data_IF_187335043122
#
_entry.id   IF_187335043122
#
_cell.length_a   1.000
_cell.length_b   1.000
_cell.length_c   1.000
_cell.angle_alpha   90.00
_cell.angle_beta   90.00
_cell.angle_gamma   90.00
#
_symmetry.space_group_name_H-M   'P 1'
#
loop_
_entity.id
_entity.type
_entity.pdbx_description
1 polymer ?
#
# COMPACT_ATOMS: atom_id res chain seq x y z
N UNK A 1 -45.50 52.45 -5.93
CA UNK A 1 -44.03 52.47 -5.17
C UNK A 1 -43.91 51.50 -4.30
N UNK A 2 -45.46 51.59 -3.58
CA UNK A 2 -45.11 49.96 -2.58
C UNK A 2 -45.28 48.54 -2.96
N UNK A 3 -45.87 48.11 -4.39
CA UNK A 3 -46.04 47.26 -4.63
C UNK A 3 -44.67 46.64 -5.04
N UNK A 4 -43.85 47.51 -5.75
CA UNK A 4 -42.61 47.35 -6.25
C UNK A 4 -41.39 46.83 -5.31
N UNK A 5 -41.07 47.62 -4.08
CA UNK A 5 -40.71 46.82 -3.15
C UNK A 5 -41.29 45.83 -2.37
N UNK A 6 -41.86 45.19 -2.68
CA UNK A 6 -42.79 43.86 -1.93
C UNK A 6 -42.27 42.88 -3.10
N UNK A 7 -42.29 43.18 -4.09
CA UNK A 7 -41.38 42.33 -5.08
C UNK A 7 -40.27 41.99 -5.29
N UNK A 8 -39.83 43.38 -5.00
CA UNK A 8 -38.10 43.09 -4.98
C UNK A 8 -37.41 42.07 -3.40
N UNK A 9 -38.18 42.46 -2.53
CA UNK A 9 -37.76 41.88 -1.06
C UNK A 9 -38.20 40.19 -0.88
N UNK A 10 -39.44 40.10 -2.39
CA UNK A 10 -40.22 38.30 -2.53
C UNK A 10 -38.49 37.90 -3.11
N UNK A 11 -38.57 38.53 -4.09
CA UNK A 11 -37.40 37.83 -5.30
C UNK A 11 -36.23 37.60 -4.73
N UNK A 12 -35.53 38.51 -3.40
CA UNK A 12 -34.37 38.54 -2.94
C UNK A 12 -34.17 37.62 -1.85
N UNK A 13 -35.53 37.20 -1.36
CA UNK A 13 -35.74 35.79 -0.02
C UNK A 13 -35.85 34.81 -0.70
N UNK A 14 -36.05 35.06 -1.83
CA UNK A 14 -36.53 33.54 -3.30
C UNK A 14 -34.75 33.15 -3.53
N UNK A 15 -34.07 34.25 -4.02
CA UNK A 15 -32.75 33.94 -4.10
C UNK A 15 -31.84 33.89 -3.04
N UNK A 16 -31.97 34.17 -1.96
CA UNK A 16 -31.18 33.64 -0.83
C UNK A 16 -31.63 32.03 -0.42
N UNK A 17 -33.02 31.99 -0.72
CA UNK A 17 -33.01 30.72 0.00
C UNK A 17 -32.81 29.87 -1.39
N UNK A 18 -32.63 30.24 -2.61
CA UNK A 18 -31.82 29.24 -3.17
C UNK A 18 -30.33 29.39 -3.11
N UNK A 19 -29.55 30.13 -2.87
CA UNK A 19 -28.78 30.04 -2.64
C UNK A 19 -27.88 29.42 -1.71
N UNK A 20 -28.71 28.87 -0.84
CA UNK A 20 -28.71 28.56 1.10
C UNK A 20 -29.45 27.02 0.57
N UNK A 21 -30.53 26.99 0.07
CA UNK A 21 -30.61 25.14 -0.58
C UNK A 21 -29.73 24.99 -1.83
N UNK A 22 -29.13 25.40 -2.66
CA UNK A 22 -27.88 24.71 -3.64
C UNK A 22 -26.56 24.10 -2.51
N UNK A 23 -26.88 22.59 -3.20
CA UNK A 23 -26.46 21.92 -2.25
C UNK A 23 -24.97 21.81 -3.39
N UNK A 24 -24.11 21.86 -2.78
CA UNK A 24 -22.38 21.74 -4.22
C UNK A 24 -22.54 20.35 -4.60
N UNK A 25 -23.10 20.44 -5.78
CA UNK A 25 -22.44 19.45 -6.81
C UNK A 25 -21.47 18.89 -6.68
N UNK A 26 -20.96 18.52 -5.97
CA UNK A 26 -19.38 17.59 -6.16
C UNK A 26 -19.37 17.18 -7.36
N UNK A 27 -18.31 17.46 -8.14
CA UNK A 27 -17.91 16.82 -9.34
C UNK A 27 -17.28 16.14 -8.95
N UNK A 28 -17.78 14.85 -8.60
CA UNK A 28 -16.86 13.55 -8.20
C UNK A 28 -15.90 12.88 -9.04
N UNK A 29 -14.75 12.65 -8.67
CA UNK A 29 -13.48 12.15 -9.46
C UNK A 29 -14.05 11.40 -10.14
N UNK A 30 -14.26 11.04 -11.51
CA UNK A 30 -13.78 9.59 -12.15
C UNK A 30 -12.36 8.85 -11.85
N UNK A 31 -12.15 7.96 -11.09
CA UNK A 31 -11.26 7.24 -11.13
C UNK A 31 -10.57 5.84 -12.11
N UNK A 32 -11.82 5.88 -12.56
CA UNK A 32 -11.91 4.38 -13.51
C UNK A 32 -10.73 4.38 -14.89
N UNK A 33 -10.06 3.28 -15.46
CA UNK A 33 -9.15 3.85 -16.47
C UNK A 33 -7.90 2.37 -15.91
N UNK A 34 -6.67 2.64 -16.76
CA UNK A 34 -5.96 1.57 -16.99
C UNK A 34 -4.58 2.72 -16.31
N UNK A 35 -3.87 2.30 -15.24
CA UNK A 35 -3.26 2.87 -14.79
C UNK A 35 -1.43 2.26 -14.82
N UNK A 36 -0.50 3.06 -15.62
CA UNK A 36 0.97 2.45 -15.45
C UNK A 36 1.44 2.80 -14.26
N UNK A 37 2.48 1.68 -13.17
CA UNK A 37 3.06 2.44 -12.55
C UNK A 37 4.18 2.71 -12.36
N UNK A 38 4.26 4.18 -12.13
CA UNK A 38 5.56 4.77 -11.63
C UNK A 38 6.80 4.44 -10.60
N UNK A 39 7.94 4.56 -10.94
CA UNK A 39 9.46 3.92 -10.37
C UNK A 39 10.05 5.21 -10.00
N UNK A 40 9.60 6.18 -9.73
CA UNK A 40 10.71 7.45 -9.65
C UNK A 40 11.25 7.06 -8.13
N UNK A 41 10.39 6.29 -7.06
CA UNK A 41 10.51 6.26 -5.86
C UNK A 41 10.61 4.96 -5.43
N UNK A 42 11.62 4.45 -4.78
CA UNK A 42 11.55 3.22 -4.21
C UNK A 42 11.76 2.42 -4.64
N UNK A 43 12.06 2.94 -6.28
CA UNK A 43 12.10 1.50 -7.24
C UNK A 43 12.91 0.21 -6.93
N UNK A 44 14.22 0.10 -6.01
CA UNK A 44 14.70 -1.06 -5.76
C UNK A 44 13.79 -2.08 -4.80
N UNK A 45 12.88 -1.37 -3.56
CA UNK A 45 11.85 -1.78 -3.06
C UNK A 45 10.98 -2.60 -3.74
N UNK A 46 10.47 -1.74 -4.69
CA UNK A 46 9.25 -2.26 -5.91
C UNK A 46 9.36 -3.16 -6.85
N UNK A 47 10.60 -3.03 -7.73
CA UNK A 47 10.97 -3.85 -8.81
C UNK A 47 11.67 -5.08 -8.70
N UNK A 48 13.20 -4.93 -8.00
CA UNK A 48 13.52 -5.92 -7.79
C UNK A 48 13.21 -6.49 -6.41
N UNK A 49 12.37 -6.01 -5.05
CA UNK A 49 11.89 -6.09 -4.16
C UNK A 49 12.98 -6.12 -3.11
N UNK A 50 12.61 -5.86 -1.56
CA UNK A 50 13.08 -5.28 -0.56
C UNK A 50 14.26 -6.53 -0.64
N UNK A 51 15.41 -6.35 0.58
CA UNK A 51 16.10 -6.84 0.85
C UNK A 51 16.22 -7.83 2.11
N UNK A 52 16.18 -8.44 2.47
CA UNK A 52 16.43 -9.44 4.27
C UNK A 52 17.16 -8.46 4.87
N UNK A 53 16.64 -8.14 5.74
CA UNK A 53 17.11 -6.92 6.77
C UNK A 53 17.18 -6.03 6.34
N UNK A 54 16.26 -5.15 5.66
CA UNK A 54 15.93 -3.91 5.44
C UNK A 54 14.31 -3.66 6.13
N UNK A 55 14.42 -2.78 7.19
CA UNK A 55 13.46 -2.77 7.42
C UNK A 55 13.29 -0.88 8.30
N UNK A 56 14.39 -0.36 7.30
CA UNK A 56 14.45 1.15 7.25
C UNK A 56 13.45 1.59 6.96
N UNK A 57 12.96 2.52 8.30
CA UNK A 57 12.03 3.70 8.04
C UNK A 57 10.18 3.11 8.59
N UNK A 58 10.55 1.96 8.59
CA UNK A 58 9.60 1.40 9.37
C UNK A 58 9.01 1.55 10.59
N UNK A 59 7.76 1.30 10.70
CA UNK A 59 7.82 1.82 12.43
C UNK A 59 7.21 0.44 12.97
N UNK A 60 8.49 -0.53 12.83
CA UNK A 60 8.16 -1.87 13.58
C UNK A 60 8.56 -2.02 14.70
N UNK A 61 8.04 -3.10 15.63
CA UNK A 61 7.93 -3.75 17.15
C UNK A 61 9.03 -4.77 17.28
N UNK A 62 8.80 -4.94 18.33
CA UNK A 62 9.93 -6.45 18.51
C UNK A 62 9.67 -7.65 18.14
N UNK A 63 8.11 -7.56 17.90
CA UNK A 63 7.73 -9.09 17.68
C UNK A 63 7.68 -9.12 16.15
N UNK A 64 7.67 -7.81 15.80
CA UNK A 64 7.76 -7.64 13.91
C UNK A 64 9.17 -8.11 13.42
N UNK A 65 9.99 -8.12 13.92
CA UNK A 65 11.92 -8.00 14.47
C UNK A 65 11.80 -9.56 14.62
N UNK A 66 10.97 -10.72 15.03
CA UNK A 66 11.16 -11.58 15.91
C UNK A 66 11.12 -12.42 14.41
N UNK A 67 9.10 -11.98 13.76
CA UNK A 67 8.54 -12.67 12.90
C UNK A 67 9.80 -12.74 11.37
N UNK A 68 10.23 -11.63 11.24
CA UNK A 68 10.54 -11.20 10.00
C UNK A 68 12.29 -12.08 10.26
N UNK A 69 12.83 -11.93 11.30
CA UNK A 69 14.26 -12.77 11.61
C UNK A 69 13.93 -14.42 11.51
N UNK A 70 12.91 -14.90 11.27
CA UNK A 70 12.51 -16.21 11.34
C UNK A 70 12.35 -16.33 10.12
N UNK A 71 12.17 -15.61 9.11
CA UNK A 71 11.55 -15.80 7.88
C UNK A 71 12.59 -16.22 6.79
N UNK A 72 12.47 -17.07 6.26
CA UNK A 72 13.05 -17.39 4.89
C UNK A 72 12.57 -17.43 3.57
N UNK A 73 13.30 -16.80 2.67
CA UNK A 73 12.87 -16.54 1.40
C UNK A 73 12.00 -17.50 0.58
N UNK A 74 12.73 -19.16 0.79
CA UNK A 74 11.78 -20.31 0.40
C UNK A 74 10.71 -21.02 0.91
N UNK A 75 10.35 -20.00 1.62
CA UNK A 75 8.70 -20.00 2.39
C UNK A 75 7.94 -19.74 1.37
N UNK A 76 7.87 -19.16 0.27
CA UNK A 76 7.59 -18.58 -1.28
C UNK A 76 7.36 -19.90 -1.82
N UNK A 77 8.32 -20.78 -1.63
CA UNK A 77 8.86 -21.92 -3.14
C UNK A 77 7.63 -22.59 -2.42
N UNK A 78 7.03 -22.97 -1.48
CA UNK A 78 5.82 -23.99 -0.64
C UNK A 78 4.57 -23.92 -1.38
N UNK A 79 4.15 -25.07 -2.20
CA UNK A 79 3.11 -24.98 -3.20
C UNK A 79 1.98 -24.18 -2.29
N UNK A 80 1.43 -24.51 -0.92
CA UNK A 80 0.32 -23.60 -0.55
C UNK A 80 0.62 -22.04 -0.35
N UNK A 81 1.77 -21.31 -0.44
CA UNK A 81 2.46 -20.29 -0.49
C UNK A 81 2.28 -19.19 -2.34
N UNK A 82 2.26 -20.28 -2.74
CA UNK A 82 2.71 -19.28 -4.64
C UNK A 82 1.50 -18.56 -5.32
N UNK A 83 0.28 -19.63 -5.05
CA UNK A 83 -0.89 -18.89 -5.63
C UNK A 83 -1.59 -17.77 -4.29
N UNK A 84 -0.62 -17.71 -3.07
CA UNK A 84 -1.44 -16.61 -2.55
C UNK A 84 -1.53 -14.85 -3.37
N UNK A 85 -2.77 -14.18 -3.51
CA UNK A 85 -2.74 -13.13 -3.79
C UNK A 85 -2.05 -11.75 -3.01
N UNK A 86 -1.37 -11.21 -3.87
CA UNK A 86 -0.81 -9.74 -3.14
C UNK A 86 -2.01 -9.25 -2.31
N UNK A 87 -2.09 -8.89 -0.91
CA UNK A 87 -3.17 -8.33 -0.16
C UNK A 87 -3.37 -6.63 -0.60
N UNK A 88 -4.42 -6.18 -0.46
CA UNK A 88 -5.50 -4.76 -1.26
C UNK A 88 -4.54 -4.00 -0.47
N UNK A 89 -3.81 -4.07 0.85
CA UNK A 89 -2.59 -3.04 1.43
C UNK A 89 -1.28 -2.86 1.08
N UNK A 90 -1.07 -4.16 0.16
CA UNK A 90 0.51 -4.39 -0.14
C UNK A 90 0.69 -4.04 -1.64
N UNK A 91 -0.42 -4.42 -2.54
CA UNK A 91 -0.75 -4.33 -3.85
C UNK A 91 0.06 -3.15 -4.31
N UNK A 92 -0.66 -2.09 -3.92
CA UNK A 92 -0.23 -0.55 -4.55
C UNK A 92 1.50 -0.71 -4.55
N UNK A 93 1.84 -0.81 -4.14
CA UNK A 93 3.34 -0.66 -3.80
C UNK A 93 4.10 -2.37 -4.91
N UNK A 94 3.59 -3.28 -5.30
CA UNK A 94 3.98 -4.06 -6.66
C UNK A 94 4.55 -3.53 -8.49
N UNK A 95 4.76 -3.77 -8.96
CA UNK A 95 5.22 -3.61 -9.90
C UNK A 95 4.46 -3.77 -10.98
N UNK A 96 3.28 -4.06 -10.90
CA UNK A 96 1.71 -4.57 -11.72
C UNK A 96 1.48 -3.45 -12.40
N UNK A 97 0.80 -3.30 -13.34
CA UNK A 97 -0.80 -2.37 -14.11
C UNK A 97 -1.61 -2.56 -13.34
N UNK A 98 -2.34 -1.73 -12.82
CA UNK A 98 -3.56 -0.92 -12.00
C UNK A 98 -4.74 -1.07 -13.12
N UNK A 99 -5.75 -1.60 -13.14
CA UNK A 99 -7.04 -1.32 -13.75
C UNK A 99 -8.05 -0.88 -12.56
N UNK A 100 -9.15 -0.06 -12.88
CA UNK A 100 -9.86 0.48 -12.05
C UNK A 100 -10.91 0.70 -12.79
N UNK A 101 -11.96 -0.24 -12.52
CA UNK A 101 -13.67 -0.29 -12.85
C UNK A 101 -14.62 0.60 -12.09
N UNK A 102 -15.23 1.02 -12.64
CA UNK A 102 -16.46 1.80 -11.97
C UNK A 102 -17.70 1.12 -12.07
N UNK A 103 -18.46 0.76 -10.77
CA UNK A 103 -19.27 0.17 -10.72
C UNK A 103 -20.92 0.88 -10.69
N UNK A 104 -21.77 0.86 -11.50
CA UNK A 104 -23.13 2.55 -11.17
C UNK A 104 -24.18 1.51 -11.13
N UNK A 105 -25.01 1.69 -10.47
CA UNK A 105 -26.53 1.51 -10.39
C UNK A 105 -27.04 2.16 -12.03
N UNK A 106 -27.99 1.03 -12.12
CA UNK A 106 -28.33 0.92 -13.97
C UNK A 106 -29.59 2.43 -13.76
N UNK A 107 -30.19 2.46 -12.78
CA UNK A 107 -31.30 3.45 -12.79
C UNK A 107 -30.96 4.70 -12.38
N UNK A 108 -29.91 5.06 -11.26
CA UNK A 108 -29.61 6.19 -10.64
C UNK A 108 -28.49 6.69 -11.43
N UNK A 109 -27.73 6.00 -11.66
CA UNK A 109 -26.31 6.28 -12.43
C UNK A 109 -25.60 6.37 -11.41
N UNK A 110 -25.94 6.07 -10.21
CA UNK A 110 -24.48 6.48 -9.16
C UNK A 110 -24.01 5.33 -9.16
N UNK A 111 -22.39 5.85 -8.44
CA UNK A 111 -21.07 5.36 -8.51
C UNK A 111 -21.69 4.48 -7.01
N UNK A 112 -21.78 2.99 -7.29
CA UNK A 112 -21.58 2.46 -6.38
C UNK A 112 -20.57 1.59 -5.66
N UNK A 113 -19.70 1.31 -6.43
CA UNK A 113 -18.37 0.60 -6.08
C UNK A 113 -17.48 1.04 -7.46
N UNK A 114 -15.83 1.29 -6.78
CA UNK A 114 -14.71 1.36 -7.30
C UNK A 114 -14.21 -0.33 -7.41
N UNK A 115 -13.78 -0.83 -8.32
CA UNK A 115 -13.17 -2.34 -8.46
C UNK A 115 -11.31 -1.91 -8.41
N UNK A 116 -10.48 -2.00 -7.89
CA UNK A 116 -9.29 -2.31 -8.44
C UNK A 116 -8.90 -3.79 -8.24
N UNK A 117 -8.09 -3.54 -9.79
CA UNK A 117 -7.19 -4.70 -9.85
C UNK A 117 -5.87 -4.86 -10.21
N UNK A 118 -5.06 -6.11 -10.03
CA UNK A 118 -3.88 -5.98 -10.43
C UNK A 118 -3.42 -7.35 -10.96
N UNK A 119 -2.27 -7.66 -11.86
CA UNK A 119 -1.76 -9.37 -12.21
C UNK A 119 -2.07 -10.57 -10.91
N UNK A 120 -1.34 -9.97 -9.83
CA UNK A 120 -1.34 -10.67 -9.28
C UNK A 120 -1.88 -10.58 -7.89
N UNK A 121 -3.22 -10.08 -7.64
CA UNK A 121 -4.05 -9.92 -6.52
C UNK A 121 -5.62 -10.45 -7.18
N UNK A 122 -6.17 -9.63 -6.01
CA UNK A 122 -7.83 -10.05 -6.39
C UNK A 122 -8.84 -9.11 -6.63
N UNK A 123 -9.71 -8.70 -6.87
CA UNK A 123 -10.90 -7.43 -7.02
C UNK A 123 -11.14 -7.22 -5.71
N UNK A 124 -10.26 -5.52 -4.87
CA UNK A 124 -10.66 -5.06 -4.68
C UNK A 124 -11.47 -3.48 -4.41
N UNK A 125 -13.32 -4.52 -4.54
CA UNK A 125 -14.46 -3.24 -3.87
C UNK A 125 -14.20 -2.78 -3.06
N UNK A 126 -14.45 -1.62 -3.27
CA UNK A 126 -14.40 -0.10 -2.83
C UNK A 126 -16.01 0.61 -2.44
N UNK A 127 -16.55 0.12 -1.70
CA UNK A 127 -18.50 0.61 -1.95
C UNK A 127 -18.03 1.78 -1.33
N UNK A 128 -19.16 2.23 -2.32
CA UNK A 128 -19.39 4.02 -1.73
C UNK A 128 -20.79 4.29 -1.82
N UNK A 129 -21.90 3.11 -1.65
CA UNK A 129 -23.09 3.07 -1.05
C UNK A 129 -23.50 3.08 -0.15
N UNK A 130 -22.74 3.35 0.58
CA UNK A 130 -23.20 3.23 2.28
C UNK A 130 -23.58 2.17 3.11
N UNK A 131 -23.23 1.06 2.29
CA UNK A 131 -23.76 -0.10 3.12
C UNK A 131 -22.90 -0.26 4.31
N UNK A 132 -23.72 -1.13 5.49
CA UNK A 132 -23.21 -1.55 6.76
C UNK A 132 -22.16 -2.46 6.61
N UNK A 133 -21.30 -2.27 7.76
CA UNK A 133 -19.92 -2.24 7.86
C UNK A 133 -20.05 -3.81 8.21
N UNK A 134 -19.30 -5.04 8.10
CA UNK A 134 -19.36 -6.38 8.51
C UNK A 134 -19.15 -5.95 10.40
N UNK A 135 -19.78 -7.22 10.89
CA UNK A 135 -19.30 -7.66 12.00
C UNK A 135 -17.62 -7.46 12.52
N UNK A 136 -17.09 -7.68 13.40
CA UNK A 136 -15.95 -7.79 13.62
C UNK A 136 -15.25 -9.46 13.45
N UNK A 137 -15.95 -9.99 13.98
CA UNK A 137 -16.02 -11.80 13.53
C UNK A 137 -16.05 -12.26 11.83
N UNK A 138 -16.61 -11.21 11.21
CA UNK A 138 -17.31 -11.48 9.68
C UNK A 138 -15.48 -11.98 9.05
N UNK A 139 -15.72 -12.74 7.99
CA UNK A 139 -14.50 -13.54 7.42
C UNK A 139 -13.48 -12.45 6.84
N UNK A 140 -12.72 -12.27 7.00
CA UNK A 140 -11.33 -11.64 6.44
C UNK A 140 -10.86 -12.42 4.78
N UNK A 141 -10.68 -11.59 3.94
CA UNK A 141 -10.11 -11.85 2.41
C UNK A 141 -8.77 -11.57 2.22
N UNK A 142 -8.28 -11.17 1.20
CA UNK A 142 -6.91 -10.66 0.87
C UNK A 142 -7.53 -9.52 0.34
N UNK A 143 -9.15 -9.30 0.23
CA UNK A 143 -8.82 -7.35 0.02
C UNK A 143 -9.56 -6.52 0.65
N UNK A 144 -9.77 -7.92 1.59
CA UNK A 144 -10.65 -6.70 2.33
C UNK A 144 -12.05 -6.44 2.71
N UNK A 145 -12.59 -5.71 3.13
CA UNK A 145 -13.83 -4.68 3.01
C UNK A 145 -13.11 -3.56 2.64
N UNK A 146 -14.12 -2.95 2.03
CA UNK A 146 -13.13 -1.42 1.74
C UNK A 146 -14.37 -0.57 1.47
N UNK A 147 -14.84 0.62 1.96
CA UNK A 147 -15.51 1.41 1.95
C UNK A 147 -14.82 2.78 1.49
N UNK A 148 -15.47 3.95 0.41
CA UNK A 148 -15.06 4.96 0.30
C UNK A 148 -16.04 5.98 0.74
N UNK A 149 -15.45 7.22 1.11
CA UNK A 149 -16.27 8.52 1.63
C UNK A 149 -14.94 9.69 0.67
N UNK A 150 -16.30 10.85 -0.08
CA UNK A 150 -15.41 11.85 -0.86
C UNK A 150 -14.88 13.03 0.17
N UNK A 151 -13.72 13.51 -0.09
CA UNK A 151 -13.77 14.32 0.84
C UNK A 151 -12.80 15.41 0.10
N UNK A 152 -13.87 16.49 -0.11
CA UNK A 152 -13.99 17.20 -1.71
C UNK A 152 -13.28 16.15 -2.90
N UNK A 153 -12.40 16.26 -3.46
CA UNK A 153 -11.93 15.81 -4.90
C UNK A 153 -11.02 14.35 -4.40
N UNK A 154 -10.90 14.09 -3.18
CA UNK A 154 -10.19 12.89 -2.65
C UNK A 154 -11.01 11.92 -2.64
N UNK A 155 -10.63 11.10 -2.80
CA UNK A 155 -11.67 9.74 -2.09
C UNK A 155 -10.70 8.92 -1.04
N UNK A 156 -11.36 9.21 0.32
CA UNK A 156 -10.89 8.63 1.47
C UNK A 156 -11.77 7.04 1.74
N UNK A 157 -10.42 6.19 1.45
CA UNK A 157 -11.29 4.92 1.85
C UNK A 157 -10.59 4.12 2.80
N UNK A 158 -11.68 3.14 3.86
CA UNK A 158 -11.28 2.49 4.95
C UNK A 158 -11.30 0.97 4.36
N UNK A 159 -9.87 0.51 4.54
CA UNK A 159 -10.10 -0.77 4.45
C UNK A 159 -10.12 -1.94 5.67
N UNK A 160 -10.63 -2.88 6.14
CA UNK A 160 -10.71 -3.85 7.29
C UNK A 160 -11.13 -5.26 6.70
N UNK A 161 -11.22 -6.47 7.62
CA UNK A 161 -11.22 -7.50 7.45
C UNK A 161 -10.00 -8.07 6.75
N UNK A 162 -8.67 -7.63 6.66
CA UNK A 162 -7.48 -8.21 6.08
C UNK A 162 -6.81 -9.55 6.42
N UNK A 163 -6.89 -10.42 5.81
CA UNK A 163 -6.40 -12.00 5.73
C UNK A 163 -4.70 -11.56 6.77
N UNK A 164 -4.10 -12.06 7.28
CA UNK A 164 -2.81 -11.93 7.74
C UNK A 164 -1.94 -11.55 6.13
N UNK A 165 -1.09 -10.55 6.34
CA UNK A 165 -0.44 -10.45 4.59
C UNK A 165 1.22 -9.70 5.25
N UNK A 166 1.87 -9.23 4.54
CA UNK A 166 2.79 -8.76 4.45
C UNK A 166 2.88 -7.35 4.22
N UNK A 167 4.23 -6.08 5.12
CA UNK A 167 4.00 -5.22 4.62
C UNK A 167 5.19 -4.89 3.23
N UNK A 168 6.08 -5.94 3.39
CA UNK A 168 7.43 -6.08 2.50
C UNK A 168 7.38 -7.49 2.21
N UNK A 169 8.12 -8.03 1.24
CA UNK A 169 8.17 -9.51 0.84
C UNK A 169 9.58 -9.71 1.45
N UNK A 170 9.66 -9.24 2.55
CA UNK A 170 11.59 -9.57 3.11
C UNK A 170 10.95 -10.20 4.33
N UNK A 171 9.72 -10.80 4.50
CA UNK A 171 9.56 -11.26 5.72
C UNK A 171 8.76 -10.37 7.01
N UNK A 172 8.78 -9.45 6.44
CA UNK A 172 8.07 -8.18 7.29
C UNK A 172 6.63 -8.40 7.35
N UNK A 173 5.68 -8.96 8.38
CA UNK A 173 4.34 -9.75 8.64
C UNK A 173 3.32 -8.07 8.53
N UNK A 174 2.34 -8.45 8.04
CA UNK A 174 0.93 -7.56 8.85
C UNK A 174 0.25 -8.34 8.88
N UNK A 175 -0.89 -8.21 10.04
CA UNK A 175 -1.56 -8.82 11.38
C UNK A 175 -3.03 -8.46 10.61
N UNK A 176 -3.60 -9.66 10.94
CA UNK A 176 -5.47 -8.91 10.23
C UNK A 176 -6.06 -8.17 11.02
N UNK A 177 -5.24 -7.81 12.40
CA UNK A 177 -5.66 -6.62 12.87
C UNK A 177 -5.49 -5.46 12.67
N UNK A 178 -4.64 -5.38 11.52
CA UNK A 178 -4.74 -4.14 10.73
C UNK A 178 -5.55 -3.28 9.71
N UNK A 179 -5.78 -1.94 10.23
CA UNK A 179 -6.74 -1.21 9.49
C UNK A 179 -5.70 -0.08 8.25
N UNK A 180 -6.47 -0.03 7.11
CA UNK A 180 -5.66 0.86 6.42
C UNK A 180 -6.87 2.37 6.18
N UNK A 181 -5.93 3.22 5.82
CA UNK A 181 -6.94 4.12 5.06
C UNK A 181 -5.92 4.55 4.17
N UNK A 182 -6.88 4.92 2.88
CA UNK A 182 -5.93 4.77 1.88
C UNK A 182 -6.86 6.79 1.35
N UNK A 183 -5.63 7.21 0.74
CA UNK A 183 -6.63 8.74 -0.26
C UNK A 183 -6.11 8.43 -2.35
N UNK A 184 -7.22 8.26 -2.44
CA UNK A 184 -7.18 8.43 -3.90
C UNK A 184 -6.89 9.70 -4.39
N UNK A 185 -6.43 10.43 -4.58
CA UNK A 185 -5.99 11.91 -5.41
C UNK A 185 -5.60 11.70 -6.99
N UNK A 186 -6.73 12.26 -7.43
CA UNK A 186 -6.47 12.49 -9.37
C UNK A 186 -5.54 13.73 -9.44
N UNK A 187 -5.02 13.99 -9.95
CA UNK A 187 -4.03 15.19 -11.09
C UNK A 187 -4.10 14.72 -12.60
N UNK A 188 -4.76 15.13 -13.42
CA UNK A 188 -4.77 14.97 -14.90
C UNK A 188 -4.72 13.38 -15.01
N UNK A 189 -3.50 13.16 -15.45
CA UNK A 189 -3.38 11.78 -16.29
C UNK A 189 -2.83 11.01 -15.20
N UNK A 190 -2.43 11.63 -13.77
CA UNK A 190 -1.55 11.14 -12.81
C UNK A 190 -2.84 10.65 -11.67
N UNK A 191 -2.58 9.51 -11.37
CA UNK A 191 -3.06 9.21 -10.04
C UNK A 191 -2.32 8.87 -8.71
N UNK A 192 -2.34 9.45 -7.23
CA UNK A 192 -1.22 9.38 -6.20
C UNK A 192 -2.11 8.78 -5.15
N UNK A 193 -1.99 7.61 -4.43
CA UNK A 193 -2.67 7.15 -3.68
C UNK A 193 -1.31 6.99 -2.28
N UNK A 194 -2.12 7.62 -1.38
CA UNK A 194 -1.54 7.49 0.10
C UNK A 194 -1.96 6.57 1.04
N UNK A 195 -1.40 5.36 0.92
CA UNK A 195 -1.88 3.96 2.36
C UNK A 195 -1.01 4.92 3.49
N UNK A 196 -2.01 4.89 4.42
CA UNK A 196 -1.93 4.73 5.90
C UNK A 196 -2.30 3.10 6.37
N UNK A 197 -1.38 2.67 7.62
CA UNK A 197 -1.79 1.57 7.86
C UNK A 197 -1.14 1.79 9.41
N UNK A 198 -2.60 1.08 10.29
CA UNK A 198 -2.22 0.55 11.75
C UNK A 198 -2.18 -0.70 11.66
N UNK A 199 -1.29 -1.20 12.53
CA UNK A 199 -1.12 -2.65 12.77
C UNK A 199 -1.00 -2.50 14.36
N UNK A 200 -1.57 -2.77 15.28
CA UNK A 200 -1.64 -2.97 16.98
C UNK A 200 -0.86 -4.32 17.39
N UNK A 201 -0.53 -5.53 16.49
CA UNK A 201 0.18 -6.16 16.52
C UNK A 201 1.42 -6.36 16.16
N UNK A 202 1.69 -4.74 15.12
CA UNK A 202 3.18 -5.44 14.53
C UNK A 202 3.71 -3.96 14.33
N UNK A 203 2.73 -2.77 13.91
CA UNK A 203 3.77 -1.45 14.56
C UNK A 203 3.38 -0.89 15.26
N UNK A 204 4.15 0.25 15.88
CA UNK A 204 4.47 1.18 16.92
C UNK A 204 3.49 2.43 16.33
N UNK A 205 3.40 2.75 15.40
CA UNK A 205 2.92 4.15 14.99
C UNK A 205 2.77 4.04 13.41
N UNK A 206 1.42 4.95 12.62
CA UNK A 206 1.07 4.64 11.47
C UNK A 206 2.67 4.49 10.92
N UNK A 207 2.23 3.54 9.77
CA UNK A 207 2.92 3.52 8.24
C UNK A 207 2.58 4.30 7.06
N UNK A 208 2.81 4.81 6.23
CA UNK A 208 2.42 5.96 5.24
C UNK A 208 3.79 5.60 3.92
N UNK A 209 2.80 5.19 2.91
CA UNK A 209 3.15 6.05 1.76
C UNK A 209 2.79 5.73 0.81
N UNK A 210 3.46 6.86 -0.31
CA UNK A 210 2.28 7.18 -1.45
C UNK A 210 3.31 6.36 -2.38
N UNK A 211 2.28 5.94 -3.56
CA UNK A 211 2.62 5.88 -4.81
C UNK A 211 1.96 6.26 -5.81
N UNK A 212 2.34 6.45 -6.99
CA UNK A 212 1.96 7.18 -8.38
C UNK A 212 1.49 6.09 -9.25
N UNK A 213 0.68 6.21 -9.74
CA UNK A 213 0.30 5.52 -11.33
C UNK A 213 0.23 6.97 -12.38
N UNK A 214 0.36 6.35 -13.47
CA UNK A 214 0.41 7.72 -14.90
C UNK A 214 -1.00 6.93 -16.28
N UNK A 215 -2.01 7.73 -16.18
CA UNK A 215 -2.92 6.51 -17.22
C UNK A 215 -2.53 6.20 -18.44
N UNK A 216 -2.88 4.95 -18.69
CA UNK A 216 -2.50 4.28 -20.40
C UNK A 216 -3.31 3.99 -20.92
N UNK A 217 -3.89 4.53 -21.61
CA UNK A 217 -5.17 3.83 -22.62
C UNK A 217 -4.77 2.80 -23.73
N UNK A 218 -3.73 2.43 -23.53
CA UNK A 218 -2.89 1.19 -24.26
C UNK A 218 -2.56 -0.19 -23.39
N UNK A 219 -2.82 -0.01 -22.03
CA UNK A 219 -2.96 -1.01 -21.19
C UNK A 219 -3.81 -1.69 -20.69
N UNK A 220 -3.77 -3.29 -20.56
CA UNK A 220 -4.44 -3.77 -20.04
C UNK A 220 -3.85 -5.10 -19.33
N UNK A 221 -4.57 -5.13 -17.98
CA UNK A 221 -4.17 -5.95 -16.81
C UNK A 221 -4.53 -7.51 -17.45
N UNK A 222 -3.38 -8.50 -17.87
CA UNK A 222 -3.81 -9.63 -18.45
C UNK A 222 -3.65 -10.70 -17.30
N UNK A 223 -4.67 -11.90 -17.90
CA UNK A 223 -4.86 -12.68 -16.62
C UNK A 223 -3.76 -13.14 -16.50
N UNK A 224 -3.89 -14.14 -14.78
CA UNK A 224 -2.51 -14.39 -13.99
C UNK A 224 -3.21 -15.70 -13.16
N UNK A 225 -3.43 -16.96 -14.79
CA UNK A 225 -3.77 -18.51 -14.02
C UNK A 225 -2.35 -18.47 -13.02
N UNK A 226 -2.83 -18.74 -11.99
CA UNK A 226 -1.61 -18.93 -10.80
C UNK A 226 -1.79 -20.78 -10.87
N UNK A 227 -0.40 -21.12 -11.73
CA UNK A 227 -0.40 -22.39 -11.08
C UNK A 227 0.42 -22.95 -10.20
N UNK A 228 0.22 -23.95 -9.36
CA UNK A 228 1.63 -24.24 -7.87
C UNK A 228 2.15 -25.66 -8.72
N UNK A 229 3.43 -25.79 -8.75
CA UNK A 229 4.64 -26.09 -9.06
C UNK A 229 5.46 -26.28 -7.92
N UNK A 230 5.87 -27.59 -7.85
CA UNK A 230 7.56 -28.15 -6.84
C UNK A 230 8.60 -27.13 -7.37
N UNK A 231 8.52 -25.82 -7.06
CA UNK A 231 9.91 -25.43 -7.45
C UNK A 231 10.99 -26.20 -6.63
N UNK A 232 11.05 -26.50 -5.47
CA UNK A 232 12.60 -26.98 -4.71
C UNK A 232 11.90 -28.44 -3.88
N UNK A 233 12.08 -29.36 -4.34
CA UNK A 233 12.01 -30.63 -3.46
C UNK A 233 12.50 -30.49 -1.95
N UNK A 234 11.38 -31.40 -0.89
CA UNK A 234 11.69 -31.20 0.40
C UNK A 234 11.17 -32.34 1.12
N UNK A 235 11.29 -32.88 1.68
CA UNK A 235 10.53 -33.28 2.66
C UNK A 235 8.86 -33.09 3.41
N UNK A 236 8.30 -33.49 3.28
CA UNK A 236 6.80 -33.43 3.67
C UNK A 236 6.73 -32.81 5.05
N UNK A 237 6.12 -31.64 5.65
CA UNK A 237 6.24 -31.32 6.26
C UNK A 237 7.15 -29.84 6.67
N UNK A 238 7.97 -30.09 5.59
CA UNK A 238 9.50 -29.10 5.82
C UNK A 238 8.45 -27.56 5.87
N UNK A 239 9.12 -26.89 6.94
CA UNK A 239 8.24 -25.33 6.63
C UNK A 239 9.58 -24.60 6.97
N UNK A 240 10.00 -23.72 5.68
CA UNK A 240 11.79 -22.60 5.92
C UNK A 240 11.32 -21.90 6.82
N UNK A 241 12.21 -21.59 7.89
CA UNK A 241 12.24 -20.91 8.68
C UNK A 241 14.00 -20.68 9.24
N UNK A 242 14.25 -19.90 10.12
CA UNK A 242 15.33 -19.73 10.85
C UNK A 242 14.77 -19.48 12.28
N UNK A 243 15.69 -20.42 13.08
CA UNK A 243 15.37 -20.16 14.50
C UNK A 243 15.49 -18.70 15.17
N UNK A 244 14.69 -18.66 16.40
CA UNK A 244 15.23 -17.48 16.60
C UNK A 244 16.58 -16.87 17.28
N UNK A 245 17.55 -16.32 16.42
CA UNK A 245 19.17 -15.64 16.62
C UNK A 245 20.34 -16.33 15.48
N UNK A 246 19.44 -17.53 14.62
CA UNK A 246 20.43 -18.07 13.79
C UNK A 246 20.27 -17.97 12.60
N UNK A 247 19.46 -16.87 12.23
CA UNK A 247 19.65 -16.13 10.90
C UNK A 247 20.73 -15.35 10.69
N UNK A 248 21.76 -15.77 10.11
CA UNK A 248 22.91 -15.22 9.99
C UNK A 248 23.26 -13.79 8.47
N UNK A 249 22.10 -13.84 7.96
CA UNK A 249 22.08 -13.04 6.72
C UNK A 249 21.17 -11.87 6.88
N UNK A 250 20.99 -11.33 7.98
CA UNK A 250 20.35 -10.30 8.59
C UNK A 250 21.26 -8.92 8.07
N UNK A 251 22.50 -9.72 8.21
CA UNK A 251 23.28 -7.95 8.44
C UNK A 251 23.72 -7.98 6.86
N UNK A 252 23.57 -8.82 6.12
CA UNK A 252 24.50 -8.34 4.22
C UNK A 252 23.59 -7.51 3.88
N UNK A 253 22.70 -6.55 4.26
CA UNK A 253 22.04 -5.46 3.34
C UNK A 253 23.22 -4.22 4.67
N UNK A 254 23.14 -4.24 5.64
CA UNK A 254 23.90 -3.49 6.57
C UNK A 254 25.52 -3.11 5.96
N UNK A 255 25.79 -4.89 5.54
CA UNK A 255 27.61 -4.54 5.24
C UNK A 255 27.60 -4.34 3.96
N UNK A 256 27.15 -4.51 3.07
CA UNK A 256 26.28 -4.26 1.45
C UNK A 256 26.44 -2.87 1.12
N UNK A 257 25.84 -1.90 1.96
CA UNK A 257 25.25 -0.46 2.14
C UNK A 257 26.27 0.20 2.98
N UNK A 258 26.98 -0.22 3.78
CA UNK A 258 27.99 0.20 4.80
C UNK A 258 27.03 0.99 5.74
N UNK A 259 26.13 0.90 6.11
CA UNK A 259 25.35 0.91 7.11
C UNK A 259 24.89 0.62 8.29
N UNK A 260 25.02 1.33 9.67
CA UNK A 260 25.16 0.38 10.72
C UNK A 260 23.31 -0.73 11.05
N UNK A 261 24.33 -1.66 11.05
CA UNK A 261 22.89 -2.74 11.09
C UNK A 261 22.16 -2.47 11.97
N UNK A 262 22.70 -1.72 13.51
CA UNK A 262 21.36 -1.31 13.98
C UNK A 262 19.81 -0.53 13.47
N UNK A 263 20.77 0.36 12.56
CA UNK A 263 19.25 1.58 11.67
C UNK A 263 18.70 0.50 10.60
N UNK A 264 19.21 -0.44 10.50
CA UNK A 264 18.51 -1.46 9.26
C UNK A 264 17.17 -2.01 10.02
N UNK A 265 17.07 -2.28 11.57
CA UNK A 265 16.30 -2.73 12.18
C UNK A 265 14.96 -2.09 12.66
N UNK A 266 14.60 -0.63 11.69
CA UNK A 266 13.71 -0.26 11.66
C UNK A 266 13.42 0.36 13.60
N UNK A 267 11.74 0.41 13.15
CA UNK A 267 11.44 1.40 14.59
C UNK A 267 10.97 2.53 14.17
N UNK A 268 9.94 2.96 14.93
CA UNK A 268 9.25 4.40 14.88
C UNK A 268 10.23 5.89 14.82
N UNK A 269 11.42 5.75 15.38
CA UNK A 269 12.35 6.61 15.55
C UNK A 269 13.25 6.80 14.17
N UNK A 270 13.03 5.59 13.16
CA UNK A 270 13.73 5.87 12.06
C UNK A 270 12.62 6.60 10.90
N UNK A 271 11.79 6.27 11.53
CA UNK A 271 10.76 7.76 10.28
C UNK A 271 11.53 8.95 10.50
N UNK A 272 11.80 9.67 11.50
CA UNK A 272 11.88 10.34 11.75
C UNK A 272 13.24 11.56 11.21
N UNK A 273 13.42 13.01 10.66
CA UNK A 273 14.58 13.82 10.73
C UNK A 273 15.20 13.50 11.84
N UNK A 274 15.07 13.15 12.62
CA UNK A 274 15.99 13.66 14.25
C UNK A 274 16.62 12.06 14.12
N UNK A 275 16.66 11.21 13.21
CA UNK A 275 17.04 9.74 13.71
C UNK A 275 18.64 10.09 12.92
N UNK A 276 18.48 11.49 12.04
CA UNK A 276 20.20 11.42 11.27
C UNK A 276 21.04 11.87 12.40
N UNK A 277 20.73 12.36 13.81
CA UNK A 277 21.83 11.84 15.20
C UNK A 277 22.04 11.38 15.25
N UNK A 278 21.27 10.12 15.70
CA UNK A 278 21.70 8.77 15.98
C UNK A 278 22.62 8.03 15.25
N UNK A 279 21.88 7.93 14.01
CA UNK A 279 22.89 7.71 12.65
C UNK A 279 24.42 8.16 12.81
N UNK A 280 24.80 9.57 12.27
CA UNK A 280 25.92 10.19 12.69
C UNK A 280 26.57 9.23 14.06
N UNK A 281 25.95 9.47 15.33
CA UNK A 281 26.60 8.57 15.97
C UNK A 281 27.15 6.98 15.57
N UNK A 282 26.08 5.81 15.27
CA UNK A 282 26.85 5.06 15.16
C UNK A 282 27.84 4.71 13.73
N UNK A 283 27.27 5.42 12.83
CA UNK A 283 28.25 5.73 11.82
C UNK A 283 30.01 5.92 12.09
N UNK A 284 29.98 6.80 13.27
CA UNK A 284 31.50 7.17 13.74
C UNK A 284 32.23 8.14 13.00
N UNK A 285 33.49 8.43 12.98
CA UNK A 285 33.88 9.64 11.72
C UNK A 285 33.75 8.31 10.68
N UNK A 286 33.14 8.81 9.65
CA UNK A 286 33.30 8.60 8.51
C UNK A 286 34.20 7.67 7.82
N UNK A 287 34.59 6.02 7.55
CA UNK A 287 35.72 5.57 6.81
C UNK A 287 35.39 6.34 5.54
N UNK A 288 36.78 6.56 5.01
CA UNK A 288 36.96 7.27 3.45
C UNK A 288 36.14 6.22 2.84
N UNK A 289 35.06 7.01 1.68
CA UNK A 289 34.96 5.56 0.69
C UNK A 289 35.30 5.26 0.17
N UNK A 290 34.80 3.48 0.27
CA UNK A 290 35.68 2.55 -0.41
C UNK A 290 35.48 2.56 -1.98
N UNK A 291 36.36 2.93 -3.07
CA UNK A 291 35.68 3.37 -4.56
C UNK A 291 35.23 1.65 -4.96
N UNK A 292 33.83 1.85 -5.82
CA UNK A 292 33.24 1.07 -6.49
C UNK A 292 33.92 0.15 -6.53
N UNK A 293 33.88 -0.96 -6.60
CA UNK A 293 34.54 -2.64 -7.02
C UNK A 293 34.25 -2.55 -8.55
N UNK A 294 35.65 -2.32 -9.17
CA UNK A 294 35.93 -2.52 -10.61
C UNK A 294 34.81 -3.57 -11.04
N UNK A 295 34.03 -3.30 -11.55
CA UNK A 295 33.50 -3.91 -12.52
C UNK A 295 34.18 -5.17 -13.08
N UNK A 296 34.70 -5.93 -13.12
CA UNK A 296 35.20 -6.85 -14.05
C UNK A 296 34.49 -6.92 -15.05
N UNK A 297 34.74 -6.26 -16.33
CA UNK A 297 33.98 -6.77 -17.67
C UNK A 297 34.44 -8.14 -18.18
N UNK A 298 33.47 -8.51 -17.99
CA UNK A 298 33.38 -9.96 -18.57
C UNK A 298 33.51 -9.88 -20.40
N UNK A 299 34.83 -9.86 -20.81
CA UNK A 299 35.01 -9.49 -22.21
C UNK A 299 34.38 -10.67 -23.04
N UNK A 300 34.31 -10.23 -24.38
CA UNK A 300 33.47 -10.93 -25.21
C UNK A 300 32.26 -11.90 -25.16
#
# INVERSE_FOLDING_TARGET
MRNIDRLARIALLSLLATALASTPAFAQIDFSGEWAPRFHEDQLERVPGPELGDYLGIPINAATRLRADSWQASLQTLPEWQCRPHQADYIWRGPSQLSIRKEENPLTRETTAFHAEWLRSIDNPIYMDGRPHPDPDALHSWGGFATGKWEGDMLTITVTHLKEGYLRRNGLPRSSLATVTEHWIRHGDVLTVAVIMNDPVYLTEPFIRTTDYELNLRQNVPPYPCEMVTEVDRPRGLIPHYLPGTNADLKEFADRWGVPFEATRGGAETMYPDYRKKLKQLLGPLPAAKPPAAQTGAGQ
#
